data_IF_910879309071
#
_entry.id   IF_910879309071
#
_cell.length_a   1.000
_cell.length_b   1.000
_cell.length_c   1.000
_cell.angle_alpha   90.00
_cell.angle_beta   90.00
_cell.angle_gamma   90.00
#
_symmetry.space_group_name_H-M   'P 1'
#
loop_
_entity.id
_entity.type
_entity.pdbx_description
1 polymer ?
#
# COMPACT_ATOMS: atom_id res chain seq x y z
N UNK A 1 16.25 1.32 -13.77
CA UNK A 1 15.78 1.48 -12.15
C UNK A 1 14.57 0.86 -12.24
N UNK A 2 14.13 -0.05 -11.02
CA UNK A 2 13.34 -0.74 -11.24
C UNK A 2 12.24 -0.02 -10.46
N UNK A 3 11.20 0.55 -10.70
CA UNK A 3 10.28 1.72 -10.27
C UNK A 3 9.63 0.29 -9.80
N UNK A 4 8.95 0.57 -8.16
CA UNK A 4 8.09 -0.37 -7.52
C UNK A 4 6.54 -0.24 -7.79
N UNK A 5 6.33 0.77 -8.71
CA UNK A 5 4.85 1.07 -9.05
C UNK A 5 5.07 0.79 -10.58
N UNK A 6 3.59 0.11 -11.31
CA UNK A 6 3.56 0.32 -13.14
C UNK A 6 2.85 1.33 -13.04
N UNK A 7 3.46 2.19 -14.26
CA UNK A 7 3.23 3.41 -14.52
C UNK A 7 1.96 3.47 -15.62
N UNK A 8 2.36 1.79 -15.92
CA UNK A 8 1.50 1.15 -17.18
C UNK A 8 0.07 1.11 -16.74
N UNK A 9 0.15 0.79 -15.66
CA UNK A 9 -1.67 0.28 -15.13
C UNK A 9 -2.28 1.97 -14.54
N UNK A 10 -1.30 2.36 -13.86
CA UNK A 10 -1.74 3.77 -13.51
C UNK A 10 -2.40 4.65 -14.64
N UNK A 11 -1.70 4.77 -15.94
CA UNK A 11 -1.97 5.05 -16.93
C UNK A 11 -3.37 4.39 -17.54
N UNK A 12 -3.73 3.02 -17.57
CA UNK A 12 -4.64 2.46 -17.74
C UNK A 12 -5.60 2.93 -16.53
N UNK A 13 -5.23 2.93 -15.51
CA UNK A 13 -6.85 3.54 -14.95
C UNK A 13 -6.61 4.89 -14.90
N UNK A 14 -6.51 5.77 -15.55
CA UNK A 14 -6.29 7.23 -15.61
C UNK A 14 -6.92 7.02 -16.96
N UNK A 15 -7.15 6.03 -17.99
CA UNK A 15 -7.55 5.68 -19.45
C UNK A 15 -6.21 6.52 -20.30
N UNK A 16 -5.60 6.99 -19.72
CA UNK A 16 -4.49 7.82 -21.05
C UNK A 16 -3.75 9.35 -20.12
N UNK A 17 -4.70 10.09 -19.06
CA UNK A 17 -4.64 10.83 -19.16
C UNK A 17 -3.98 11.24 -17.83
N UNK A 18 -2.87 11.80 -18.67
CA UNK A 18 -1.39 12.27 -17.58
C UNK A 18 -1.97 13.44 -16.61
N UNK A 19 -2.90 14.20 -16.69
CA UNK A 19 -3.67 14.75 -15.35
C UNK A 19 -4.38 14.41 -14.56
N UNK A 20 -5.36 13.38 -14.57
CA UNK A 20 -5.49 12.07 -14.15
C UNK A 20 -4.85 11.26 -13.24
N UNK A 21 -3.80 10.87 -14.18
CA UNK A 21 -2.61 10.36 -13.28
C UNK A 21 -2.35 11.09 -12.83
N UNK A 22 -2.00 12.08 -12.39
CA UNK A 22 -1.21 13.59 -11.17
C UNK A 22 -2.47 13.19 -10.25
N UNK A 23 -3.87 13.05 -10.49
CA UNK A 23 -4.80 13.39 -9.36
C UNK A 23 -4.97 12.27 -8.99
N UNK A 24 -4.55 10.61 -9.69
CA UNK A 24 -4.78 9.87 -8.75
C UNK A 24 -3.14 9.49 -7.60
N UNK A 25 -1.86 9.87 -7.89
CA UNK A 25 -0.94 9.07 -7.56
C UNK A 25 -1.23 10.49 -6.42
N UNK A 26 -1.49 11.97 -6.33
CA UNK A 26 -1.48 12.26 -5.10
C UNK A 26 -2.81 12.31 -4.19
N UNK A 27 -3.82 11.89 -4.77
CA UNK A 27 -5.01 10.64 -3.59
C UNK A 27 -4.11 9.56 -3.32
N UNK A 28 -3.29 8.76 -3.86
CA UNK A 28 -2.50 7.88 -3.24
C UNK A 28 -1.43 8.18 -2.14
N UNK A 29 -0.92 9.57 -2.50
CA UNK A 29 -0.12 10.48 -1.47
C UNK A 29 -0.28 10.62 -0.34
N UNK A 30 -2.12 11.30 0.17
CA UNK A 30 -2.81 11.96 0.51
C UNK A 30 -3.21 11.25 1.53
N UNK A 31 -4.03 9.53 1.19
CA UNK A 31 -4.97 8.72 1.81
C UNK A 31 -4.23 6.92 2.78
N UNK A 32 -2.97 7.28 1.35
CA UNK A 32 -2.33 5.80 1.85
C UNK A 32 -1.12 6.00 3.12
N UNK A 33 -0.44 7.44 3.41
CA UNK A 33 0.25 7.44 4.38
C UNK A 33 -0.40 7.01 6.17
N UNK A 34 -1.91 7.60 6.07
CA UNK A 34 -2.78 7.51 7.49
C UNK A 34 -2.99 5.91 7.58
N UNK A 35 -3.51 5.82 6.22
CA UNK A 35 -4.11 3.91 6.69
C UNK A 35 -2.72 2.67 6.98
N UNK A 36 -1.55 3.39 5.98
CA UNK A 36 -0.62 2.51 6.38
C UNK A 36 0.39 2.59 8.15
N UNK A 37 0.14 3.92 8.64
CA UNK A 37 0.24 3.91 9.83
C UNK A 37 -0.56 3.21 10.77
N UNK A 38 -2.02 3.76 10.43
CA UNK A 38 -2.96 2.65 11.10
C UNK A 38 -3.02 1.81 11.12
N UNK A 39 -2.63 0.96 10.39
CA UNK A 39 -2.51 -0.18 10.05
C UNK A 39 -1.30 -0.66 10.87
N UNK A 40 0.42 -0.43 10.95
CA UNK A 40 0.92 -0.67 11.89
C UNK A 40 0.68 -0.50 13.12
N UNK A 41 0.10 0.86 13.71
CA UNK A 41 -0.56 0.85 14.71
C UNK A 41 -1.52 -0.39 15.68
N UNK A 42 -2.44 -0.58 14.31
CA UNK A 42 -3.13 -1.85 14.62
C UNK A 42 -2.53 -3.24 14.50
N UNK A 43 -1.35 -3.40 14.31
CA UNK A 43 -0.53 -4.56 14.10
C UNK A 43 0.34 -4.64 15.70
N UNK A 44 0.68 -2.94 15.97
CA UNK A 44 1.16 -3.12 17.07
C UNK A 44 0.47 -3.56 17.86
N UNK A 45 -0.37 -2.93 18.20
CA UNK A 45 -1.28 -3.13 19.58
C UNK A 45 -2.74 -4.24 19.22
N UNK A 46 -2.12 -5.77 18.74
CA UNK A 46 -3.00 -6.53 18.55
C UNK A 46 -4.18 -6.34 17.74
N UNK A 47 -4.39 -5.41 17.20
CA UNK A 47 -5.93 -5.14 16.77
C UNK A 47 -6.23 -5.65 15.42
N UNK A 48 -6.35 -6.66 15.68
CA UNK A 48 -7.00 -7.75 14.26
C UNK A 48 -8.10 -7.62 13.52
N UNK A 49 -8.96 -6.57 13.82
CA UNK A 49 -9.90 -6.38 13.03
C UNK A 49 -9.88 -5.08 12.50
N UNK A 50 -9.00 -3.85 12.98
CA UNK A 50 -9.09 -2.63 12.26
C UNK A 50 -7.44 -2.97 11.37
N UNK A 51 -6.61 -3.76 11.67
CA UNK A 51 -5.65 -4.25 10.89
C UNK A 51 -6.12 -5.12 9.76
N UNK A 52 -7.15 -5.94 9.73
CA UNK A 52 -7.80 -6.53 8.47
C UNK A 52 -8.31 -5.48 8.05
N UNK A 53 -9.46 -4.38 8.45
CA UNK A 53 -9.88 -3.25 7.19
C UNK A 53 -8.62 -2.34 6.60
N UNK A 54 -7.67 -2.08 7.35
CA UNK A 54 -6.80 -1.18 6.72
C UNK A 54 -5.56 -1.94 5.47
N UNK A 55 -5.91 -3.39 5.90
CA UNK A 55 -5.08 -4.34 4.78
C UNK A 55 -6.01 -4.60 3.81
N UNK A 56 -7.35 -4.70 3.62
CA UNK A 56 -8.18 -5.04 2.82
C UNK A 56 -8.85 -3.66 2.22
N UNK A 57 -8.46 -2.73 2.59
CA UNK A 57 -9.01 -1.20 1.87
C UNK A 57 -7.68 -1.07 1.08
N UNK A 58 -6.77 -1.40 1.45
CA UNK A 58 -5.20 -0.40 0.68
C UNK A 58 -4.49 -1.58 -0.23
N UNK A 59 -5.36 -3.14 -0.30
CA UNK A 59 -5.16 -3.98 -1.17
C UNK A 59 -5.45 -3.03 -2.49
N UNK A 60 -6.47 -3.36 -3.18
CA UNK A 60 -7.28 -2.78 -4.28
C UNK A 60 -5.96 -1.73 -4.91
N UNK A 61 -5.66 -0.65 -3.78
CA UNK A 61 -4.87 0.19 -4.01
C UNK A 61 -3.45 -0.32 -4.42
N UNK A 62 -2.63 -0.96 -3.58
CA UNK A 62 -1.75 -1.26 -4.85
C UNK A 62 -1.35 -2.63 -5.32
N UNK A 63 -2.81 -2.97 -6.29
CA UNK A 63 -3.02 -4.26 -7.09
C UNK A 63 -3.21 -2.94 -8.34
N UNK A 64 -3.60 -1.60 -7.76
CA UNK A 64 -3.48 -0.68 -9.12
C UNK A 64 -2.31 -0.18 -9.46
N UNK A 65 -1.88 0.15 -8.27
CA UNK A 65 -0.69 0.93 -8.81
C UNK A 65 0.64 -0.28 -8.85
N UNK A 66 0.18 -1.62 -8.89
CA UNK A 66 1.03 -2.73 -9.18
C UNK A 66 2.35 -2.74 -8.50
N UNK A 67 2.44 -2.63 -6.99
CA UNK A 67 3.41 -2.48 -6.27
C UNK A 67 4.20 -3.68 -5.86
N UNK A 68 3.08 -4.95 -6.58
CA UNK A 68 3.89 -6.68 -6.23
C UNK A 68 3.70 -6.68 -4.68
N UNK A 69 2.59 -5.99 -3.73
CA UNK A 69 2.69 -5.91 -2.43
C UNK A 69 1.60 -6.68 -1.77
N UNK A 70 0.83 -7.80 -2.94
CA UNK A 70 -0.38 -8.38 -2.98
C UNK A 70 0.09 -9.46 -1.96
N UNK A 71 1.09 -10.35 -2.12
CA UNK A 71 1.38 -11.17 -0.73
C UNK A 71 1.42 -10.59 0.30
N UNK A 72 2.53 -9.79 0.51
CA UNK A 72 2.64 -9.51 1.97
C UNK A 72 1.37 -9.16 2.14
N UNK A 73 0.33 -8.20 1.87
CA UNK A 73 -0.47 -7.53 2.43
C UNK A 73 -1.94 -9.06 2.50
N UNK A 74 -2.22 -9.92 2.02
CA UNK A 74 -2.70 -11.01 2.23
C UNK A 74 -2.06 -12.33 3.40
N UNK A 75 -1.32 -11.78 3.45
CA UNK A 75 -0.25 -12.22 4.94
C UNK A 75 -0.79 -11.87 6.05
N UNK A 76 -0.95 -10.59 5.78
CA UNK A 76 -1.06 -9.66 6.93
C UNK A 76 -2.82 -10.04 6.90
N UNK A 77 -3.94 -9.91 6.61
CA UNK A 77 -5.30 -10.45 6.15
C UNK A 77 -5.31 -11.99 6.67
N UNK A 78 -4.50 -12.59 6.28
CA UNK A 78 -4.82 -13.75 6.79
C UNK A 78 -4.61 -14.25 8.15
N UNK A 79 -3.38 -13.21 9.00
CA UNK A 79 -2.98 -13.48 9.84
C UNK A 79 -3.91 -12.70 10.97
N UNK A 80 -4.78 -11.66 10.48
CA UNK A 80 -5.90 -11.04 11.18
C UNK A 80 -7.06 -12.68 11.43
N UNK A 81 -6.75 -13.05 10.73
CA UNK A 81 -8.22 -14.33 10.80
C UNK A 81 -7.36 -15.68 11.74
N UNK A 82 -6.27 -15.70 11.83
CA UNK A 82 -5.67 -16.59 12.73
C UNK A 82 -5.21 -16.27 14.18
N UNK A 83 -5.17 -17.15 15.15
CA UNK A 83 -4.47 -17.48 16.04
C UNK A 83 -2.94 -16.95 16.12
N UNK A 84 -2.24 -16.27 15.43
CA UNK A 84 -1.12 -16.00 15.79
C UNK A 84 -0.46 -15.05 16.06
N UNK A 85 0.55 -14.25 16.75
CA UNK A 85 1.58 -13.35 17.09
C UNK A 85 1.74 -12.48 16.06
N UNK A 86 1.30 -11.09 16.47
CA UNK A 86 2.03 -9.84 15.91
C UNK A 86 3.31 -9.92 14.95
N UNK A 87 4.45 -10.47 15.47
CA UNK A 87 5.59 -11.02 15.01
C UNK A 87 5.59 -12.00 13.79
N UNK A 88 4.66 -12.48 13.44
CA UNK A 88 4.34 -13.73 12.21
C UNK A 88 4.28 -12.66 10.95
N UNK A 89 3.85 -11.71 11.50
CA UNK A 89 3.78 -10.18 9.96
C UNK A 89 4.45 -9.02 10.20
N UNK A 90 4.98 -8.95 11.12
CA UNK A 90 6.19 -8.03 11.22
C UNK A 90 6.89 -7.48 9.85
N UNK A 91 7.66 -8.81 9.55
CA UNK A 91 8.55 -9.04 7.95
C UNK A 91 7.79 -8.24 7.01
N UNK A 92 6.50 -8.81 7.06
CA UNK A 92 5.80 -8.66 5.62
C UNK A 92 5.12 -6.62 5.91
N UNK A 93 4.83 -6.60 7.17
CA UNK A 93 4.71 -5.37 7.74
C UNK A 93 5.28 -4.24 6.86
N UNK A 94 7.12 -4.85 7.77
CA UNK A 94 8.23 -4.12 7.49
C UNK A 94 8.15 -3.73 5.81
N UNK A 95 8.39 -4.71 5.21
CA UNK A 95 8.24 -4.99 3.23
C UNK A 95 7.25 -4.19 2.67
N UNK A 96 6.14 -4.03 3.14
CA UNK A 96 4.89 -2.95 2.90
C UNK A 96 5.10 -1.63 3.32
N UNK A 97 5.30 -1.10 4.11
CA UNK A 97 5.60 -0.04 5.08
C UNK A 97 6.74 0.57 3.58
N UNK A 98 7.89 0.02 3.94
CA UNK A 98 9.62 0.56 2.89
C UNK A 98 9.09 0.37 1.95
N UNK A 99 8.46 -0.35 1.15
CA UNK A 99 8.11 -0.18 -0.51
C UNK A 99 7.25 0.91 -0.69
N UNK A 100 5.73 0.84 -0.03
CA UNK A 100 4.71 2.02 -0.41
C UNK A 100 5.73 3.49 0.14
N UNK A 101 6.66 3.68 0.69
CA UNK A 101 7.37 5.32 1.14
C UNK A 101 8.46 5.32 -0.50
N UNK A 102 9.00 4.04 -0.65
CA UNK A 102 9.84 4.34 -1.62
C UNK A 102 8.68 4.62 -3.04
N UNK A 103 7.66 4.34 -2.94
CA UNK A 103 6.76 4.39 -3.98
C UNK A 103 6.38 5.42 -3.69
N UNK A 104 5.94 6.38 -2.30
CA UNK A 104 6.01 7.91 -2.51
C UNK A 104 6.47 8.87 -2.83
N UNK A 105 8.18 8.29 -2.58
CA UNK A 105 9.06 9.32 -3.14
C UNK A 105 9.27 9.09 -4.80
N UNK A 106 9.33 7.90 -5.21
CA UNK A 106 9.15 7.74 -6.51
C UNK A 106 7.95 8.82 -7.38
N UNK A 107 6.80 8.61 -6.67
CA UNK A 107 5.77 9.74 -7.65
C UNK A 107 6.06 10.64 -7.17
N UNK A 108 6.00 11.67 -5.80
CA UNK A 108 6.58 12.83 -5.92
C UNK A 108 7.91 13.39 -7.16
N UNK A 109 8.62 12.21 -7.62
CA UNK A 109 9.18 12.46 -8.40
C UNK A 109 8.80 13.08 -9.89
N UNK A 110 8.21 11.46 -10.21
CA UNK A 110 8.18 11.40 -11.37
C UNK A 110 6.94 12.95 -11.61
N UNK A 111 5.64 13.27 -11.28
CA UNK A 111 4.43 13.53 -10.96
C UNK A 111 5.10 15.64 -10.50
N UNK A 112 6.60 15.44 -10.12
CA UNK A 112 7.05 16.70 -9.66
C UNK A 112 5.78 17.65 -8.08
N UNK A 113 5.40 16.63 -7.38
CA UNK A 113 4.26 16.52 -6.38
C UNK A 113 5.40 16.98 -4.83
#
# INVERSE_FOLDING_TARGET
>A
MDTHYSREKLAEVAGGDEDFMTVVAQTFLEEIPPDLQALEDAVENNNKELAYQFAHKMKPNFEMFGLGLEKDITQIESWTRSSKSTNAVSDQMERVVSTVKTVFEELKRDFSL
#
